data_IF_819502303646
#
_entry.id   IF_819502303646
#
_cell.length_a   1.000
_cell.length_b   1.000
_cell.length_c   1.000
_cell.angle_alpha   90.00
_cell.angle_beta   90.00
_cell.angle_gamma   90.00
#
_symmetry.space_group_name_H-M   'P 1'
#
loop_
_entity.id
_entity.type
_entity.pdbx_description
1 polymer ?
#
# COMPACT_ATOMS: atom_id res chain seq x y z
N UNK A 1 11.12 -6.24 -7.46
CA UNK A 1 10.67 -4.97 -8.39
C UNK A 1 9.18 -4.65 -7.04
N UNK A 2 9.12 -4.98 -6.24
CA UNK A 2 8.14 -4.71 -5.09
C UNK A 2 8.36 -3.49 -4.30
N UNK A 3 9.85 -3.70 -3.91
CA UNK A 3 10.66 -2.49 -3.56
C UNK A 3 10.56 -1.03 -4.22
N UNK A 4 10.30 -1.67 -5.32
CA UNK A 4 10.25 0.16 -6.33
C UNK A 4 8.85 0.74 -5.90
N UNK A 5 7.79 0.14 -6.47
CA UNK A 5 6.62 -0.13 -6.09
C UNK A 5 6.70 1.10 -5.06
N UNK A 6 6.81 0.17 -3.64
CA UNK A 6 6.84 0.43 -2.22
C UNK A 6 7.17 2.18 -1.94
N UNK A 7 8.35 1.97 -2.84
CA UNK A 7 9.26 3.74 -2.57
C UNK A 7 8.71 4.26 -3.71
N UNK A 8 7.54 4.44 -4.12
CA UNK A 8 7.24 5.12 -5.11
C UNK A 8 5.71 5.68 -4.34
N UNK A 9 4.78 4.76 -3.84
CA UNK A 9 4.21 4.87 -2.97
C UNK A 9 4.16 5.81 -1.95
N UNK A 10 5.45 5.36 -1.44
CA UNK A 10 6.14 6.26 -0.23
C UNK A 10 6.24 7.61 -0.30
N UNK A 11 7.00 7.75 -1.81
CA UNK A 11 7.43 8.96 -2.36
C UNK A 11 5.98 9.75 -2.96
N UNK A 12 5.07 9.28 -2.92
CA UNK A 12 3.55 9.45 -3.55
C UNK A 12 2.76 10.03 -2.63
N UNK A 13 3.01 9.47 -1.39
CA UNK A 13 2.46 10.14 0.02
C UNK A 13 2.61 11.52 0.67
N UNK A 14 3.70 11.86 -0.10
CA UNK A 14 4.50 13.28 0.36
C UNK A 14 3.35 14.30 -0.79
N UNK A 15 3.12 14.15 -1.56
CA UNK A 15 2.61 14.88 -2.78
C UNK A 15 0.96 14.65 -2.39
N UNK A 16 0.20 13.72 -1.80
CA UNK A 16 -0.93 13.27 -1.38
C UNK A 16 -1.68 14.68 -0.70
N UNK A 17 -1.31 15.49 0.30
CA UNK A 17 -1.74 16.74 0.44
C UNK A 17 -2.10 17.75 -0.36
N UNK A 18 -0.90 17.52 -1.03
CA UNK A 18 -1.42 18.97 -2.43
C UNK A 18 -2.18 18.61 -3.65
N UNK A 19 -2.16 17.28 -3.75
CA UNK A 19 -2.91 16.53 -4.58
C UNK A 19 -4.43 16.71 -4.52
N UNK A 20 -4.67 16.31 -3.22
CA UNK A 20 -6.13 16.62 -2.30
C UNK A 20 -6.67 17.66 -2.20
N UNK A 21 -5.88 18.60 -2.10
CA UNK A 21 -6.59 20.24 -2.01
C UNK A 21 -6.49 21.05 -3.35
N UNK A 22 -5.93 20.83 -4.44
CA UNK A 22 -5.58 21.48 -4.88
C UNK A 22 -6.43 21.58 -5.88
N UNK A 23 -7.50 21.15 -6.31
CA UNK A 23 -9.02 21.32 -6.94
C UNK A 23 -9.39 20.48 -7.74
N UNK A 24 -10.62 20.36 -8.57
CA UNK A 24 -10.32 19.12 -9.74
C UNK A 24 -9.44 18.72 -10.53
N UNK A 25 -9.05 19.42 -11.40
CA UNK A 25 -7.42 18.48 -11.76
C UNK A 25 -6.53 18.04 -11.56
N UNK A 26 -6.27 18.40 -9.74
CA UNK A 26 -5.34 17.82 -9.23
C UNK A 26 -5.89 16.43 -8.41
N UNK A 27 -7.24 15.94 -8.39
CA UNK A 27 -7.85 15.19 -7.58
C UNK A 27 -7.42 13.98 -9.03
N UNK A 28 -7.76 14.31 -10.19
CA UNK A 28 -7.91 13.47 -11.23
C UNK A 28 -6.40 12.85 -11.22
N UNK A 29 -5.18 13.64 -11.15
CA UNK A 29 -3.83 13.26 -11.59
C UNK A 29 -3.75 12.41 -10.53
N UNK A 30 -4.17 12.58 -9.36
CA UNK A 30 -3.79 12.05 -8.11
C UNK A 30 -4.71 10.80 -7.90
N UNK A 31 -5.91 10.34 -8.73
CA UNK A 31 -6.86 9.27 -9.04
C UNK A 31 -6.01 8.70 -9.85
N UNK A 32 -5.45 8.82 -11.50
CA UNK A 32 -4.55 8.18 -12.45
C UNK A 32 -3.27 7.41 -11.46
N UNK A 33 -2.32 8.56 -10.64
CA UNK A 33 -1.03 8.17 -10.18
C UNK A 33 -1.77 6.19 -8.87
N UNK A 34 -2.76 6.91 -8.10
CA UNK A 34 -2.90 5.96 -7.00
C UNK A 34 -3.60 4.89 -7.52
N UNK A 35 -4.74 4.84 -8.96
CA UNK A 35 -4.30 3.40 -9.42
C UNK A 35 -3.59 2.55 -10.05
N UNK A 36 -2.01 3.58 -11.00
CA UNK A 36 -1.15 2.83 -11.95
C UNK A 36 -0.31 2.34 -10.59
N UNK A 37 -0.39 2.87 -9.27
CA UNK A 37 0.65 2.06 -8.01
C UNK A 37 -0.19 0.78 -7.81
N UNK A 38 -1.50 1.07 -7.64
CA UNK A 38 -2.54 -0.34 -7.31
C UNK A 38 -2.17 -1.07 -8.00
N UNK A 39 -2.27 -1.22 -9.36
CA UNK A 39 -2.07 -1.88 -10.07
C UNK A 39 -1.23 -2.44 -10.33
N UNK A 40 0.15 -1.65 -10.06
CA UNK A 40 1.53 -2.35 -9.72
C UNK A 40 1.70 -3.19 -8.67
N UNK A 41 1.15 -2.93 -7.55
CA UNK A 41 0.76 -3.69 -6.04
C UNK A 41 0.19 -5.10 -6.85
N UNK A 42 -0.63 -4.79 -7.38
CA UNK A 42 -1.58 -5.99 -7.15
C UNK A 42 -0.73 -6.97 -8.40
N UNK A 43 -0.59 -6.28 -9.72
CA UNK A 43 0.48 -6.94 -10.35
C UNK A 43 1.03 -8.19 -9.63
N UNK A 44 1.96 -7.96 -8.80
CA UNK A 44 3.07 -8.24 -7.95
C UNK A 44 2.85 -9.09 -6.83
N UNK A 45 1.39 -8.64 -6.15
CA UNK A 45 1.52 -9.39 -4.82
C UNK A 45 0.99 -11.17 -5.01
N UNK A 46 0.69 -11.56 -5.95
CA UNK A 46 0.27 -12.85 -6.28
C UNK A 46 1.62 -13.59 -6.49
N UNK A 47 2.57 -13.29 -6.80
CA UNK A 47 3.77 -13.96 -7.03
C UNK A 47 4.67 -13.97 -5.41
N UNK A 48 4.63 -12.35 -4.50
CA UNK A 48 5.10 -12.36 -3.33
C UNK A 48 4.78 -13.34 -2.18
N UNK A 49 3.08 -13.51 -2.35
CA UNK A 49 2.44 -13.95 -1.63
C UNK A 49 2.28 -15.57 -1.89
N UNK A 50 2.77 -15.92 -2.53
CA UNK A 50 3.12 -17.20 -2.62
C UNK A 50 4.33 -17.63 -2.35
N UNK A 51 5.57 -17.15 -2.18
CA UNK A 51 6.87 -17.15 -2.67
C UNK A 51 7.26 -17.85 -0.84
N UNK A 52 6.25 -17.01 0.30
CA UNK A 52 7.48 -18.01 1.12
C UNK A 52 6.48 -18.98 1.76
N UNK A 53 5.53 -19.37 1.00
CA UNK A 53 4.85 -20.81 1.45
C UNK A 53 5.52 -22.17 0.77
N UNK A 54 5.31 -23.14 1.77
CA UNK A 54 5.85 -24.59 0.47
C UNK A 54 4.57 -25.14 -0.18
N UNK A 55 5.48 -25.30 -0.97
CA UNK A 55 4.59 -26.33 -2.24
C UNK A 55 2.87 -26.48 -2.18
N UNK A 56 2.78 -27.84 -1.15
CA UNK A 56 1.49 -28.15 -0.48
C UNK A 56 0.74 -27.01 0.54
N UNK A 57 1.10 -26.13 0.90
CA UNK A 57 -0.45 -25.06 1.28
C UNK A 57 -0.12 -23.86 0.95
N UNK A 58 0.54 -23.58 -0.38
CA UNK A 58 0.72 -22.41 -0.70
C UNK A 58 -0.76 -21.66 -1.09
N UNK A 59 -1.15 -22.19 -1.99
CA UNK A 59 -2.48 -22.01 -2.63
C UNK A 59 -3.47 -21.27 -1.38
N UNK A 60 -3.72 -22.39 -0.24
CA UNK A 60 -4.30 -21.83 1.18
C UNK A 60 -3.71 -20.48 2.04
N UNK A 61 -2.10 -20.64 1.89
CA UNK A 61 -1.55 -19.77 3.07
C UNK A 61 -1.61 -18.65 2.37
N UNK A 62 -1.46 -18.16 1.13
CA UNK A 62 -1.86 -16.94 0.29
C UNK A 62 -3.24 -16.57 0.33
N UNK A 63 -4.15 -17.41 0.40
CA UNK A 63 -5.61 -17.03 0.20
C UNK A 63 -6.16 -16.55 1.74
N UNK A 64 -5.31 -17.52 2.80
CA UNK A 64 -6.10 -17.16 4.32
C UNK A 64 -5.00 -15.46 4.19
N UNK A 65 -3.56 -15.18 4.09
CA UNK A 65 -3.26 -14.18 4.33
C UNK A 65 -3.28 -12.61 3.40
N UNK A 66 -3.78 -13.02 2.34
CA UNK A 66 -4.78 -12.37 1.36
C UNK A 66 -6.26 -11.53 2.22
N UNK A 67 -7.03 -12.97 2.58
CA UNK A 67 -8.45 -12.43 3.12
C UNK A 67 -7.91 -11.74 4.66
N UNK A 68 -6.59 -12.48 5.44
CA UNK A 68 -6.60 -11.83 7.03
C UNK A 68 -6.19 -9.85 6.51
N UNK A 69 -4.80 -9.45 5.93
CA UNK A 69 -5.45 -8.83 4.96
C UNK A 69 -5.88 -7.85 4.32
N UNK A 70 -6.93 -7.94 3.56
CA UNK A 70 -8.11 -7.04 3.01
C UNK A 70 -8.96 -7.42 4.81
N UNK A 71 -9.17 -8.15 5.28
CA UNK A 71 -10.50 -7.60 6.53
C UNK A 71 -9.76 -6.43 7.40
N UNK A 72 -8.45 -7.10 7.88
CA UNK A 72 -7.82 -5.83 9.19
C UNK A 72 -7.20 -4.03 8.65
N UNK A 73 -6.94 -4.34 6.80
CA UNK A 73 -5.94 -3.29 6.21
C UNK A 73 -6.95 -2.57 5.48
N UNK A 74 -7.72 -2.95 4.79
CA UNK A 74 -8.53 -2.17 4.14
C UNK A 74 -9.94 -1.84 5.20
N UNK A 75 -10.64 -2.74 6.39
CA UNK A 75 -11.34 -2.09 7.24
C UNK A 75 -10.81 -0.81 8.04
N UNK A 76 -9.57 -0.95 8.60
CA UNK A 76 -9.20 0.03 9.66
C UNK A 76 -8.62 1.08 8.75
N UNK A 77 -8.09 1.31 7.17
CA UNK A 77 -7.60 2.16 6.80
C UNK A 77 -8.45 3.79 6.44
N UNK A 78 -10.39 3.34 5.81
CA UNK A 78 -10.39 4.54 5.63
C UNK A 78 -11.15 5.32 7.17
N UNK A 79 -11.46 4.43 8.11
CA UNK A 79 -11.73 5.30 9.30
C UNK A 79 -10.19 5.63 9.86
N UNK A 80 -9.29 5.14 9.66
CA UNK A 80 -8.03 6.56 9.94
C UNK A 80 -8.01 7.20 9.91
N UNK A 81 -7.99 7.18 8.05
CA UNK A 81 -7.67 8.19 7.42
C UNK A 81 -8.86 9.01 7.61
N UNK A 82 -10.09 9.09 7.65
CA UNK A 82 -11.15 10.21 8.07
C UNK A 82 -10.72 11.13 9.25
N UNK A 83 -10.57 10.08 10.11
CA UNK A 83 -10.50 10.79 11.41
C UNK A 83 -9.30 11.16 11.24
N UNK A 84 -7.68 11.12 10.84
CA UNK A 84 -6.71 11.74 11.07
C UNK A 84 -6.94 12.97 10.27
N UNK A 85 -7.77 13.24 8.99
CA UNK A 85 -8.00 14.40 8.10
C UNK A 85 -9.42 15.23 9.03
N UNK A 86 -10.14 15.01 9.56
CA UNK A 86 -10.98 15.41 10.54
C UNK A 86 -10.46 15.80 11.46
N UNK A 87 -9.06 15.38 12.50
CA UNK A 87 -8.37 16.27 13.48
C UNK A 87 -6.89 17.09 13.32
N UNK A 88 -6.10 16.09 12.66
CA UNK A 88 -4.63 17.18 12.19
C UNK A 88 -4.82 17.04 10.73
N UNK A 89 -5.48 17.15 9.63
CA UNK A 89 -5.79 17.63 8.57
C UNK A 89 -4.96 16.32 7.67
N UNK A 90 -5.34 16.64 6.22
CA UNK A 90 -4.72 16.01 5.23
C UNK A 90 -3.14 15.53 5.00
N UNK A 91 -2.26 16.41 5.69
CA UNK A 91 -0.92 16.02 5.92
C UNK A 91 -0.85 14.77 6.63
N UNK A 92 -1.15 14.59 7.57
CA UNK A 92 -1.11 13.02 8.50
C UNK A 92 -1.58 12.37 7.66
N UNK A 93 -2.64 11.89 6.87
CA UNK A 93 -2.94 10.51 6.07
C UNK A 93 -2.29 10.95 4.90
N UNK A 94 -1.00 11.98 4.88
CA UNK A 94 -0.09 11.54 3.76
C UNK A 94 1.01 10.30 4.95
N UNK A 95 1.31 10.85 5.89
CA UNK A 95 2.24 10.24 6.74
C UNK A 95 1.91 8.94 6.87
N UNK A 96 0.35 8.65 7.73
CA UNK A 96 -0.24 7.35 7.42
C UNK A 96 0.07 6.19 6.21
N UNK A 97 -0.44 6.86 5.13
CA UNK A 97 0.13 6.57 3.92
C UNK A 97 2.18 6.01 3.73
N UNK A 98 2.83 6.84 4.35
CA UNK A 98 4.34 6.63 4.28
C UNK A 98 4.58 5.88 5.10
N UNK A 99 3.99 5.87 6.23
CA UNK A 99 4.28 4.88 7.56
C UNK A 99 4.45 3.59 6.88
N UNK A 100 3.00 3.35 5.96
CA UNK A 100 2.90 1.80 5.61
C UNK A 100 3.35 1.43 4.60
N UNK A 101 4.03 2.79 4.11
CA UNK A 101 5.00 2.23 2.74
C UNK A 101 6.17 1.87 3.77
N UNK A 102 6.91 2.47 4.73
CA UNK A 102 8.17 2.02 5.52
C UNK A 102 8.23 0.62 6.12
N UNK A 103 6.66 0.53 6.51
CA UNK A 103 6.65 -0.79 6.96
C UNK A 103 6.51 -1.73 6.50
N UNK A 104 5.82 -2.13 5.32
CA UNK A 104 5.88 -2.53 4.21
C UNK A 104 7.17 -2.92 3.37
N UNK A 105 8.26 -1.67 3.77
CA UNK A 105 9.37 -2.33 3.27
C UNK A 105 10.38 -2.71 4.18
N UNK A 106 10.37 -2.98 5.13
CA UNK A 106 11.09 -3.26 6.43
C UNK A 106 10.33 -4.92 6.06
N UNK A 107 8.85 -5.13 6.29
CA UNK A 107 8.85 -5.91 6.09
C UNK A 107 9.62 -7.01 4.57
N UNK A 108 9.75 -6.41 3.59
CA UNK A 108 9.92 -6.90 2.26
C UNK A 108 11.28 -7.26 2.45
N UNK A 109 12.23 -6.61 2.92
CA UNK A 109 13.96 -6.36 3.48
C UNK A 109 13.94 -7.60 4.00
N UNK A 110 13.12 -7.32 5.64
CA UNK A 110 13.31 -8.87 6.64
C UNK A 110 12.93 -10.18 5.77
N UNK A 111 11.92 -10.27 4.61
CA UNK A 111 11.35 -11.72 3.71
C UNK A 111 12.55 -12.22 3.25
N UNK A 112 14.14 -11.78 3.00
CA UNK A 112 15.76 -12.10 2.93
C UNK A 112 15.43 -13.44 1.91
N UNK A 113 14.59 -13.56 0.99
CA UNK A 113 15.45 -13.88 -0.36
C UNK A 113 14.89 -13.04 -1.28
N UNK A 114 16.19 -13.69 -2.26
CA UNK A 114 16.65 -12.51 -3.45
C UNK A 114 15.66 -12.88 -4.93
N UNK A 115 14.20 -13.32 -4.19
CA UNK A 115 12.71 -13.99 -5.32
C UNK A 115 11.58 -12.62 -5.36
N UNK A 116 12.11 -11.30 -5.04
CA UNK A 116 11.13 -10.57 -5.11
C UNK A 116 11.21 -9.01 -6.15
#
# INVERSE_FOLDING_TARGET
MLILTTVLIGIFSFFLPGLMTGGEGSIVVFAIVAMALMGMTYGLIGTALAAPFPTAVRYTGSSITFNLAGIFGASLAPYIATWLQANHGMQYVGYYLGLSAVITLICILASGRDEV
#
